data_IF_501340547102
#
_entry.id   IF_501340547102
#
_cell.length_a   1.000
_cell.length_b   1.000
_cell.length_c   1.000
_cell.angle_alpha   90.00
_cell.angle_beta   90.00
_cell.angle_gamma   90.00
#
_symmetry.space_group_name_H-M   'P 1'
#
loop_
_entity.id
_entity.type
_entity.pdbx_description
1 polymer ?
#
# COMPACT_ATOMS: atom_id res chain seq x y z
N UNK A 1 -20.34 24.77 -37.03
CA UNK A 1 -20.76 24.60 -35.51
C UNK A 1 -19.72 23.20 -34.45
N UNK A 2 -18.69 23.27 -35.49
CA UNK A 2 -18.48 21.89 -34.89
C UNK A 2 -16.97 22.06 -34.68
N UNK A 3 -16.33 23.28 -35.01
CA UNK A 3 -15.01 23.79 -35.00
C UNK A 3 -14.60 23.82 -33.30
N UNK A 4 -15.23 24.46 -32.79
CA UNK A 4 -14.73 24.76 -31.33
C UNK A 4 -15.17 23.88 -30.10
N UNK A 5 -15.83 22.56 -30.30
CA UNK A 5 -16.01 21.56 -29.46
C UNK A 5 -14.70 20.89 -29.13
N UNK A 6 -13.72 20.56 -30.68
CA UNK A 6 -12.52 19.97 -30.43
C UNK A 6 -10.89 21.43 -29.84
N UNK A 7 -11.31 22.15 -29.88
CA UNK A 7 -10.25 23.58 -28.88
C UNK A 7 -10.94 23.24 -27.87
N UNK A 8 -11.55 22.74 -27.74
CA UNK A 8 -12.03 22.86 -25.73
C UNK A 8 -11.57 21.91 -25.18
N UNK A 9 -11.45 20.49 -26.17
CA UNK A 9 -11.19 19.05 -25.53
C UNK A 9 -9.71 19.33 -25.36
N UNK A 10 -9.35 20.01 -26.09
CA UNK A 10 -7.37 19.59 -26.24
C UNK A 10 -6.93 20.45 -24.90
N UNK A 11 -7.59 21.55 -24.76
CA UNK A 11 -7.45 22.41 -23.55
C UNK A 11 -7.61 22.03 -22.47
N UNK A 12 -8.42 20.77 -22.11
CA UNK A 12 -8.54 20.22 -20.86
C UNK A 12 -7.58 19.27 -20.64
N UNK A 13 -7.33 18.32 -21.54
CA UNK A 13 -6.19 17.54 -21.59
C UNK A 13 -5.13 17.67 -21.38
N UNK A 14 -4.56 19.29 -21.86
CA UNK A 14 -3.00 19.84 -20.94
C UNK A 14 -3.53 20.36 -19.87
N UNK A 15 -4.21 20.73 -19.02
CA UNK A 15 -4.47 21.38 -17.84
C UNK A 15 -4.33 20.17 -17.24
N UNK A 16 -4.95 18.96 -17.52
CA UNK A 16 -4.49 17.57 -16.37
C UNK A 16 -3.22 16.86 -16.19
N UNK A 17 -2.26 17.79 -17.21
CA UNK A 17 -1.02 16.83 -17.37
C UNK A 17 -0.07 17.83 -17.45
N UNK A 18 -0.21 19.17 -16.02
CA UNK A 18 1.28 19.44 -16.08
C UNK A 18 1.35 19.75 -13.91
N UNK A 19 1.73 18.47 -13.91
CA UNK A 19 2.29 18.66 -12.06
C UNK A 19 3.86 18.42 -12.52
N UNK A 20 4.74 19.12 -13.17
CA UNK A 20 5.78 19.41 -13.30
C UNK A 20 6.41 19.04 -11.78
N UNK A 21 6.41 17.54 -11.40
CA UNK A 21 7.41 17.01 -10.13
C UNK A 21 8.79 18.28 -10.43
N UNK A 22 9.36 18.62 -9.89
CA UNK A 22 10.29 19.22 -9.29
C UNK A 22 10.84 18.64 -8.53
N UNK A 23 11.86 17.80 -9.24
CA UNK A 23 12.62 16.43 -8.15
C UNK A 23 13.25 17.69 -7.33
N UNK A 24 13.11 17.80 -5.91
CA UNK A 24 13.59 18.64 -4.72
C UNK A 24 15.14 17.57 -4.23
N UNK A 25 15.97 18.01 -3.45
CA UNK A 25 17.12 16.86 -3.52
C UNK A 25 16.44 15.75 -2.70
N UNK A 26 17.24 14.31 -3.10
CA UNK A 26 16.66 13.04 -2.85
C UNK A 26 16.74 13.09 -1.23
N UNK A 27 15.80 13.24 -0.92
CA UNK A 27 15.14 12.86 0.43
C UNK A 27 15.07 11.09 0.36
N UNK A 28 15.79 10.12 1.59
CA UNK A 28 15.85 9.15 1.61
C UNK A 28 13.87 9.15 1.73
N UNK A 29 12.97 8.26 1.20
CA UNK A 29 12.23 7.54 1.63
C UNK A 29 12.05 6.97 2.91
N UNK A 30 10.87 7.52 4.29
CA UNK A 30 10.84 6.89 5.05
C UNK A 30 9.84 6.40 5.04
N UNK A 31 9.86 4.91 5.70
CA UNK A 31 8.74 4.00 6.05
C UNK A 31 8.12 3.74 7.27
N UNK A 32 6.74 3.74 7.66
CA UNK A 32 6.75 2.72 8.67
C UNK A 32 6.58 1.22 8.58
N UNK A 33 7.43 0.93 10.08
CA UNK A 33 8.39 -0.66 10.54
C UNK A 33 7.27 -0.75 11.58
N UNK A 34 6.08 -1.70 11.53
CA UNK A 34 5.46 -2.12 12.46
C UNK A 34 4.90 -3.38 12.44
N UNK A 35 4.63 -4.36 12.97
CA UNK A 35 4.21 -5.68 13.36
C UNK A 35 3.31 -5.72 14.46
N UNK A 36 1.96 -6.20 13.96
CA UNK A 36 1.01 -6.38 15.34
C UNK A 36 0.98 -7.20 15.69
N UNK A 37 0.80 -7.22 17.55
CA UNK A 37 1.46 -7.91 18.83
C UNK A 37 1.31 -9.39 18.46
N UNK A 38 0.13 -9.61 18.04
CA UNK A 38 0.27 -11.08 17.58
C UNK A 38 1.45 -11.52 17.20
N UNK A 39 2.33 -11.15 15.76
CA UNK A 39 3.43 -11.48 15.41
C UNK A 39 4.55 -11.51 17.05
N UNK A 40 4.36 -10.80 17.62
CA UNK A 40 5.32 -10.52 18.81
C UNK A 40 5.15 -12.13 19.59
N UNK A 41 3.55 -12.75 20.13
CA UNK A 41 3.94 -13.76 20.43
C UNK A 41 4.11 -15.04 19.69
N UNK A 42 4.67 -14.61 18.59
CA UNK A 42 5.22 -15.67 17.81
C UNK A 42 6.31 -15.72 17.22
N UNK A 43 6.89 -14.47 17.86
CA UNK A 43 8.65 -14.16 17.31
C UNK A 43 9.50 -15.13 17.53
N UNK A 44 9.71 -15.60 18.73
CA UNK A 44 10.63 -16.32 19.05
C UNK A 44 10.59 -17.79 18.08
N UNK A 45 9.75 -18.09 17.68
CA UNK A 45 9.38 -19.31 17.19
C UNK A 45 9.51 -19.24 15.50
N UNK A 46 8.35 -18.82 14.77
CA UNK A 46 8.53 -18.96 13.67
C UNK A 46 8.86 -17.79 12.63
N UNK A 47 7.68 -16.51 13.17
CA UNK A 47 8.01 -15.40 12.59
C UNK A 47 9.91 -14.29 12.46
N UNK A 48 9.97 -15.11 13.43
CA UNK A 48 12.13 -14.38 13.40
C UNK A 48 12.42 -14.90 12.26
N UNK A 49 12.64 -16.52 12.01
CA UNK A 49 12.97 -17.37 10.70
C UNK A 49 12.64 -16.99 9.56
N UNK A 50 11.37 -15.77 9.14
CA UNK A 50 10.68 -15.50 8.30
C UNK A 50 11.15 -13.59 7.86
N UNK A 51 10.74 -13.16 8.84
CA UNK A 51 10.77 -11.63 8.65
C UNK A 51 11.80 -11.18 9.66
N UNK A 52 12.43 -9.87 9.50
CA UNK A 52 13.37 -8.84 9.94
C UNK A 52 12.68 -8.54 11.02
N UNK A 53 12.78 -7.90 12.05
CA UNK A 53 12.37 -7.48 13.26
C UNK A 53 12.14 -5.81 13.02
N UNK A 54 10.43 -5.79 13.06
CA UNK A 54 9.87 -4.10 12.93
C UNK A 54 10.98 -3.20 13.99
N UNK A 55 10.33 -1.94 13.54
CA UNK A 55 10.72 -1.02 15.07
C UNK A 55 9.86 -0.96 15.66
N UNK A 56 8.55 -1.56 15.95
CA UNK A 56 7.52 -1.43 17.50
C UNK A 56 6.80 -2.82 16.87
N UNK A 57 6.26 -3.85 18.07
CA UNK A 57 5.87 -4.07 17.96
C UNK A 57 3.98 -3.65 18.27
N UNK A 58 2.78 -3.59 17.91
CA UNK A 58 2.13 -2.60 18.32
C UNK A 58 0.90 -2.59 17.86
N UNK A 59 -0.49 -2.47 18.99
CA UNK A 59 -1.54 -2.72 18.21
C UNK A 59 -2.29 -1.53 17.78
N UNK A 60 -1.37 -0.38 17.56
CA UNK A 60 -1.32 0.93 16.59
C UNK A 60 -0.95 0.31 15.16
N UNK A 61 -0.44 -0.54 14.69
CA UNK A 61 0.14 -1.05 13.36
C UNK A 61 -0.91 -1.56 12.24
N UNK A 62 -2.15 -1.79 13.46
CA UNK A 62 -3.61 -2.45 12.37
C UNK A 62 -4.63 -1.18 12.54
N UNK A 63 -4.12 -0.14 13.36
CA UNK A 63 -5.23 0.96 13.46
C UNK A 63 -4.41 2.16 12.51
N UNK A 64 -4.98 2.74 11.41
CA UNK A 64 -4.54 3.80 10.56
C UNK A 64 -4.61 5.17 11.21
N UNK A 65 -5.35 5.27 12.43
CA UNK A 65 -5.65 6.52 13.32
C UNK A 65 -4.56 7.15 14.52
N UNK A 66 -3.90 6.05 14.35
CA UNK A 66 -2.95 6.16 15.51
C UNK A 66 -1.40 6.16 14.73
N UNK A 67 -1.15 6.77 13.27
CA UNK A 67 -0.04 6.63 12.83
C UNK A 67 1.20 7.39 13.43
N UNK A 68 1.29 8.64 14.43
CA UNK A 68 1.44 9.13 15.52
C UNK A 68 2.71 8.67 16.02
N UNK A 69 1.86 7.26 16.72
CA UNK A 69 2.05 6.25 17.88
C UNK A 69 3.60 5.27 17.20
N UNK A 70 3.40 5.13 15.50
CA UNK A 70 4.09 4.39 14.54
C UNK A 70 5.94 5.10 14.05
N UNK A 71 6.50 4.11 14.53
CA UNK A 71 8.32 4.54 14.23
C UNK A 71 8.22 4.59 12.39
N UNK A 72 9.32 5.03 12.22
CA UNK A 72 9.86 4.69 10.36
C UNK A 72 11.22 5.06 10.54
N UNK A 73 11.12 4.37 9.67
CA UNK A 73 12.87 4.03 9.00
C UNK A 73 13.17 4.06 7.61
N UNK A 74 13.88 4.78 7.36
CA UNK A 74 14.72 5.25 6.02
C UNK A 74 14.60 4.13 5.20
N UNK A 75 14.02 4.15 3.74
CA UNK A 75 13.93 3.35 2.93
C UNK A 75 14.72 3.23 1.71
N UNK A 76 15.22 2.60 1.21
CA UNK A 76 15.89 2.93 -0.37
C UNK A 76 15.03 2.42 -1.54
N UNK A 77 13.36 1.89 -1.22
CA UNK A 77 12.44 1.25 -2.22
C UNK A 77 11.41 2.12 -2.07
N UNK A 78 10.07 0.76 -2.03
CA UNK A 78 8.42 1.50 -1.96
C UNK A 78 8.32 0.59 -0.50
N UNK A 79 7.57 1.32 0.28
CA UNK A 79 6.90 1.13 1.33
C UNK A 79 6.04 -0.43 0.96
N UNK A 80 5.67 -1.08 2.36
CA UNK A 80 4.50 -2.28 2.01
C UNK A 80 3.53 -2.04 3.01
N UNK A 81 2.61 -2.42 2.87
CA UNK A 81 1.30 -2.56 4.14
C UNK A 81 0.80 -4.16 3.43
N UNK A 82 1.29 -4.79 4.56
CA UNK A 82 0.45 -6.12 4.40
C UNK A 82 -0.30 -6.27 5.31
N UNK A 83 -1.48 -7.09 5.07
CA UNK A 83 -3.05 -7.43 5.78
C UNK A 83 -3.33 -8.60 5.97
N UNK A 84 -3.75 -9.45 6.50
CA UNK A 84 -4.80 -10.60 6.35
C UNK A 84 -5.44 -11.08 7.65
N UNK A 85 -6.53 -11.76 7.38
CA UNK A 85 -7.34 -12.36 8.41
C UNK A 85 -6.65 -12.62 9.33
N UNK A 86 -6.80 -12.73 10.94
CA UNK A 86 -6.44 -13.82 11.98
C UNK A 86 -7.06 -15.09 11.86
N UNK A 87 -6.30 -15.90 11.85
CA UNK A 87 -7.37 -17.50 11.99
C UNK A 87 -6.65 -17.77 13.39
N UNK A 88 -7.50 -18.82 14.27
CA UNK A 88 -7.96 -18.89 15.52
C UNK A 88 -8.46 -20.35 15.05
N UNK A 89 -7.93 -21.87 15.99
CA UNK A 89 -8.61 -22.99 15.81
C UNK A 89 -9.34 -22.85 14.59
N UNK A 90 -8.50 -22.74 12.90
CA UNK A 90 -9.35 -22.48 12.03
C UNK A 90 -10.98 -21.64 11.87
N UNK A 91 -11.01 -21.14 12.65
CA UNK A 91 -12.22 -19.82 12.84
C UNK A 91 -11.51 -18.51 12.14
N UNK A 92 -11.97 -18.02 11.49
CA UNK A 92 -11.14 -16.55 11.28
C UNK A 92 -12.20 -15.72 11.93
N UNK A 93 -11.35 -14.57 12.72
CA UNK A 93 -11.54 -14.31 13.89
C UNK A 93 -12.34 -12.84 13.40
N UNK A 94 -12.03 -12.55 12.13
CA UNK A 94 -12.48 -11.12 11.84
C UNK A 94 -12.18 -9.87 12.56
N UNK A 95 -10.54 -10.48 12.74
CA UNK A 95 -9.58 -8.92 13.49
C UNK A 95 -8.64 -9.45 11.89
N UNK A 96 -8.05 -8.19 11.51
CA UNK A 96 -7.30 -8.35 10.79
C UNK A 96 -5.99 -7.48 11.22
N UNK A 97 -4.67 -8.72 10.88
CA UNK A 97 -3.71 -8.32 11.64
C UNK A 97 -2.68 -7.68 10.80
N UNK A 98 -2.15 -6.92 10.27
CA UNK A 98 -1.29 -5.95 10.27
C UNK A 98 0.46 -6.09 10.17
N UNK A 99 1.30 -5.57 9.49
CA UNK A 99 3.01 -5.77 9.13
C UNK A 99 3.40 -4.65 8.11
N UNK A 100 4.04 -3.80 8.73
CA UNK A 100 4.44 -2.65 7.64
C UNK A 100 5.95 -2.43 7.51
N UNK A 101 6.68 -1.95 6.62
CA UNK A 101 8.27 -2.06 6.21
C UNK A 101 8.63 -1.58 4.83
N UNK A 102 9.71 -1.76 4.41
CA UNK A 102 10.61 -1.39 3.01
C UNK A 102 10.61 -2.77 2.75
N UNK A 103 10.30 -3.37 1.16
CA UNK A 103 9.41 -4.14 0.30
C UNK A 103 11.26 -4.97 0.64
N UNK A 104 12.13 -4.35 0.67
CA UNK A 104 13.31 -5.15 0.75
C UNK A 104 14.03 -5.63 1.75
N UNK A 105 13.75 -5.09 3.05
CA UNK A 105 13.75 -5.64 4.09
C UNK A 105 12.26 -5.86 4.93
N UNK A 106 11.63 -6.21 4.88
CA UNK A 106 10.34 -6.94 5.06
C UNK A 106 10.46 -8.68 5.45
N UNK A 107 11.36 -9.27 5.14
CA UNK A 107 11.62 -10.71 4.55
C UNK A 107 12.76 -11.20 4.58
N UNK A 108 13.41 -11.18 5.56
CA UNK A 108 14.95 -12.25 5.62
C UNK A 108 15.47 -12.59 4.28
N UNK A 109 13.93 -13.44 3.22
CA UNK A 109 14.61 -13.99 2.22
C UNK A 109 14.07 -13.69 0.90
N UNK A 110 14.05 -12.06 1.54
CA UNK A 110 13.27 -10.91 0.70
C UNK A 110 11.68 -11.43 -0.12
N UNK A 111 11.58 -10.39 -1.11
CA UNK A 111 10.25 -10.64 -1.88
C UNK A 111 10.50 -11.36 -3.55
N UNK A 112 9.56 -11.86 -4.00
CA UNK A 112 9.76 -12.48 -5.52
C UNK A 112 9.96 -11.40 -6.67
N UNK A 113 11.32 -11.40 -7.23
CA UNK A 113 11.75 -10.29 -8.12
C UNK A 113 10.37 -9.83 -8.97
N UNK A 114 9.53 -10.74 -9.44
CA UNK A 114 7.99 -10.50 -10.26
C UNK A 114 7.16 -9.43 -9.51
N UNK A 115 7.16 -9.88 -8.12
CA UNK A 115 6.28 -9.27 -7.51
C UNK A 115 6.48 -7.99 -7.25
N UNK A 116 7.98 -7.80 -6.85
CA UNK A 116 8.54 -6.79 -6.63
C UNK A 116 8.50 -5.80 -7.94
N UNK A 117 8.84 -6.25 -9.01
CA UNK A 117 8.54 -5.22 -9.93
C UNK A 117 7.53 -4.88 -10.11
N UNK A 118 6.05 -5.34 -10.09
CA UNK A 118 5.50 -4.95 -10.16
C UNK A 118 4.69 -4.04 -8.98
N UNK A 119 4.76 -4.10 -8.01
CA UNK A 119 4.77 -2.79 -6.93
C UNK A 119 5.79 -1.71 -6.65
N UNK A 120 7.32 -2.02 -7.29
CA UNK A 120 7.77 -0.99 -7.10
C UNK A 120 6.78 0.35 -8.79
N UNK A 121 6.28 -0.36 -9.35
CA UNK A 121 5.87 0.35 -10.93
C UNK A 121 4.35 1.28 -10.49
N UNK A 122 4.25 0.50 -9.45
CA UNK A 122 3.02 1.07 -9.14
C UNK A 122 2.21 1.14 -8.01
N UNK A 123 1.47 2.44 -6.94
CA UNK A 123 1.25 2.32 -5.92
C UNK A 123 -0.35 1.91 -6.10
N UNK A 124 -0.21 -0.26 -5.99
CA UNK A 124 -1.33 -0.82 -5.72
C UNK A 124 -1.45 -1.41 -4.53
N UNK A 125 -2.77 -1.93 -4.13
CA UNK A 125 -2.95 -2.74 -2.94
C UNK A 125 -3.51 -4.45 -4.45
N UNK A 126 -3.17 -5.45 -3.80
CA UNK A 126 -3.41 -6.62 -4.35
C UNK A 126 -3.31 -8.00 -3.54
N UNK A 127 -4.63 -8.64 -3.51
CA UNK A 127 -4.75 -10.06 -2.71
C UNK A 127 -3.64 -10.74 -3.68
N UNK A 128 -2.87 -11.76 -2.67
CA UNK A 128 -2.21 -12.74 -3.32
C UNK A 128 -2.08 -13.67 -2.13
N UNK A 129 -1.21 -14.74 -2.42
CA UNK A 129 -0.72 -16.25 -1.39
C UNK A 129 0.30 -15.56 -1.23
N UNK A 130 0.88 -15.93 0.33
CA UNK A 130 2.34 -15.37 0.83
C UNK A 130 3.23 -16.04 0.55
N UNK A 131 2.70 -17.06 -0.26
CA UNK A 131 3.99 -18.34 -0.54
C UNK A 131 3.99 -17.36 -2.10
N UNK A 132 2.98 -16.54 -2.89
CA UNK A 132 3.45 -15.96 -4.24
C UNK A 132 4.32 -14.33 -3.71
N UNK A 133 4.41 -14.11 -2.77
CA UNK A 133 5.11 -13.05 -2.10
C UNK A 133 6.45 -13.27 -1.19
N UNK A 134 6.63 -14.06 -0.84
CA UNK A 134 7.60 -14.33 -0.30
C UNK A 134 8.46 -15.43 -0.66
N UNK A 135 10.03 -15.29 -0.50
CA UNK A 135 10.42 -16.49 -0.86
C UNK A 135 10.94 -17.62 0.04
N UNK A 136 10.17 -17.91 1.30
CA UNK A 136 10.60 -18.47 2.22
C UNK A 136 9.96 -19.77 1.93
N UNK A 137 10.51 -21.33 2.17
CA UNK A 137 10.66 -22.64 2.15
C UNK A 137 9.61 -23.09 2.99
N UNK A 138 9.31 -22.03 4.51
CA UNK A 138 8.59 -22.37 5.59
C UNK A 138 7.40 -22.58 5.32
N UNK A 139 6.66 -21.49 4.28
CA UNK A 139 5.35 -21.11 4.03
C UNK A 139 4.52 -22.55 3.11
N UNK A 140 4.81 -23.44 2.62
CA UNK A 140 4.68 -24.39 1.73
C UNK A 140 3.77 -24.56 2.33
N UNK A 141 3.00 -24.77 3.77
CA UNK A 141 2.09 -25.76 3.75
C UNK A 141 0.78 -24.96 4.02
N UNK A 142 0.57 -23.97 3.88
CA UNK A 142 -0.90 -23.28 3.87
C UNK A 142 -1.22 -22.13 2.91
N UNK A 143 -2.16 -22.01 2.56
CA UNK A 143 -2.34 -21.34 1.30
C UNK A 143 -3.24 -19.39 1.85
N UNK A 144 -2.26 -19.73 2.58
CA UNK A 144 -2.65 -18.08 3.26
C UNK A 144 -2.44 -16.85 2.65
N UNK A 145 -4.36 -16.47 2.46
CA UNK A 145 -4.39 -15.11 1.37
C UNK A 145 -3.99 -14.03 2.51
N UNK A 146 -3.32 -13.07 1.31
CA UNK A 146 -2.64 -12.17 2.26
C UNK A 146 -3.11 -10.43 1.21
N UNK A 147 -3.35 -9.74 1.65
CA UNK A 147 -3.44 -8.43 1.35
C UNK A 147 -2.34 -7.30 1.28
N UNK A 148 -2.03 -7.31 0.07
CA UNK A 148 -0.44 -6.51 0.11
C UNK A 148 -0.47 -4.87 -1.06
N UNK A 149 -0.44 -4.12 0.01
CA UNK A 149 -0.44 -2.61 -0.51
C UNK A 149 0.66 -2.27 -0.64
N UNK A 150 1.37 -1.75 -1.91
CA UNK A 150 2.61 -1.13 -2.50
C UNK A 150 2.10 0.58 -2.44
N UNK A 151 3.04 1.39 -2.18
CA UNK A 151 3.37 2.91 -1.95
C UNK A 151 4.28 3.54 -2.01
N UNK A 152 4.73 4.70 -2.97
CA UNK A 152 6.48 5.27 -3.19
C UNK A 152 6.15 6.72 -2.42
N UNK A 153 6.92 6.92 -1.23
CA UNK A 153 6.93 8.49 -0.63
C UNK A 153 7.20 8.20 0.72
N UNK A 154 7.22 9.24 1.29
CA UNK A 154 7.56 9.14 2.74
C UNK A 154 6.11 9.06 3.71
N UNK A 155 6.57 7.84 4.50
CA UNK A 155 5.31 7.46 5.67
C UNK A 155 4.12 7.24 4.75
N UNK A 156 4.14 6.63 3.08
CA UNK A 156 2.56 6.66 2.79
C UNK A 156 2.19 5.08 2.97
N UNK A 157 2.93 4.46 3.52
CA UNK A 157 1.94 3.01 4.22
C UNK A 157 1.03 3.08 5.41
N UNK A 158 0.40 4.37 5.72
CA UNK A 158 -0.34 4.24 6.79
C UNK A 158 -1.36 3.75 6.53
N UNK A 159 -2.33 4.21 5.81
CA UNK A 159 -3.66 3.46 4.95
C UNK A 159 -3.11 2.32 3.88
N UNK A 160 -4.19 1.60 3.94
CA UNK A 160 -3.75 0.92 2.83
C UNK A 160 -4.80 1.83 1.66
N UNK A 161 -3.89 2.28 0.47
CA UNK A 161 -4.83 2.96 -0.71
C UNK A 161 -5.85 2.38 -0.66
N UNK A 162 -7.07 2.42 0.09
CA UNK A 162 -8.14 2.78 -0.84
C UNK A 162 -8.23 3.67 -1.92
N UNK A 163 -8.55 3.04 -2.60
CA UNK A 163 -8.35 4.17 -4.21
C UNK A 163 -9.90 5.33 -3.88
N UNK A 164 -9.70 6.45 -2.96
CA UNK A 164 -10.76 6.82 -2.15
C UNK A 164 -10.98 7.91 -3.51
N UNK A 165 -11.39 8.10 -4.40
CA UNK A 165 -11.82 9.37 -5.85
C UNK A 165 -11.56 10.60 -4.41
N UNK A 166 -10.95 11.49 -5.18
CA UNK A 166 -10.91 12.90 -4.18
C UNK A 166 -12.00 13.52 -4.27
N UNK A 167 -12.97 13.59 -2.84
CA UNK A 167 -14.31 14.96 -3.20
C UNK A 167 -14.05 15.61 -4.30
N UNK A 168 -13.14 16.39 -4.26
CA UNK A 168 -12.90 16.68 -6.22
C UNK A 168 -13.09 16.46 -7.11
N UNK A 169 -12.63 15.18 -7.08
CA UNK A 169 -12.90 14.64 -8.49
C UNK A 169 -14.03 13.75 -8.88
N UNK A 170 -15.11 13.93 -7.22
CA UNK A 170 -16.13 13.67 -7.54
C UNK A 170 -17.18 14.48 -7.58
N UNK A 171 -17.21 15.58 -7.32
CA UNK A 171 -17.56 16.76 -7.56
C UNK A 171 -17.28 16.97 -9.07
N UNK A 172 -16.40 17.20 -9.79
CA UNK A 172 -15.84 17.96 -11.26
C UNK A 172 -16.94 16.34 -11.76
N UNK A 173 -16.81 15.23 -11.98
CA UNK A 173 -17.46 14.15 -12.27
C UNK A 173 -18.77 14.78 -12.50
N UNK A 174 -19.68 15.12 -11.36
CA UNK A 174 -20.97 15.41 -11.21
C UNK A 174 -20.93 16.53 -11.70
N UNK A 175 -20.17 17.40 -11.63
CA UNK A 175 -20.71 18.68 -12.58
C UNK A 175 -20.50 18.39 -14.17
N UNK A 176 -19.57 18.09 -14.29
CA UNK A 176 -19.70 17.54 -15.56
C UNK A 176 -21.19 17.15 -16.74
N UNK A 177 -21.26 15.69 -15.63
CA UNK A 177 -22.75 15.24 -15.98
C UNK A 177 -23.97 15.81 -15.77
N UNK A 178 -23.92 16.74 -15.08
CA UNK A 178 -25.28 18.18 -14.74
C UNK A 178 -24.94 19.18 -16.14
N UNK A 179 -24.09 19.70 -16.76
CA UNK A 179 -23.77 20.58 -17.28
C UNK A 179 -23.60 19.52 -19.02
N UNK A 180 -23.65 18.83 -18.95
CA UNK A 180 -24.10 17.87 -20.43
C UNK A 180 -25.57 17.60 -20.45
N UNK A 181 -26.53 17.46 -19.43
CA UNK A 181 -27.49 16.54 -19.24
C UNK A 181 -28.65 17.98 -19.55
N UNK A 182 -28.11 19.32 -18.82
CA UNK A 182 -28.61 20.51 -19.14
C UNK A 182 -28.67 21.20 -20.54
N UNK A 183 -28.23 20.41 -21.72
CA UNK A 183 -28.06 20.99 -23.12
C UNK A 183 -28.55 19.89 -24.23
N UNK A 184 -29.54 19.07 -23.81
CA UNK A 184 -30.74 18.81 -24.18
C UNK A 184 -32.25 19.11 -24.57
#
# INVERSE_FOLDING_TARGET
>A
MQIWLLSWLAAIIAVVRSDTYVKGPYKPNRCYSCMSPYYEALWKGRVSTIFNEPKNFTHHCDDPAASHLLEAVACRTICLTITHDLVVFGQRTGQIVTMRGCAISIAKRGIHNHTLAMFDRYDICREMNAADLFRSEHGRGESQRIKVCSCLGDRCNIAPSTSVASPLTILLCVLTVLLTGSLI
#
